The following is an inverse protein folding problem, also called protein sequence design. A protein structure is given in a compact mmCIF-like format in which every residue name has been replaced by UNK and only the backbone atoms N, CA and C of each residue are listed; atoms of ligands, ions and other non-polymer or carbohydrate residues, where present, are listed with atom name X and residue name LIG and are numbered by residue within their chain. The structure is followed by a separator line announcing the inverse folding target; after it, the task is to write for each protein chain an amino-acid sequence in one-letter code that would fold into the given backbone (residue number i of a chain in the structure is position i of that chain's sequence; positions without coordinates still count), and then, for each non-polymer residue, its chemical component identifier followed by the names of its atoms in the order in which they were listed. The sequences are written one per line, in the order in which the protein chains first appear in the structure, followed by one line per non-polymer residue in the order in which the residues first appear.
data_IF_687984962133
#
_entry.id   IF_687984962133
#
_cell.length_a   1.000
_cell.length_b   1.000
_cell.length_c   1.000
_cell.angle_alpha   90.00
_cell.angle_beta   90.00
_cell.angle_gamma   90.00
#
_symmetry.space_group_name_H-M   'P 1'
#
loop_
_entity.id
_entity.type
_entity.pdbx_description
1 polymer ?
#
# COMPACT_ATOMS: atom_id res chain seq x y z
N UNK A 1 3.67 13.14 -5.45
CA UNK A 1 4.91 12.63 -5.09
C UNK A 1 6.13 13.80 -5.69
N UNK A 2 5.83 14.65 -6.45
CA UNK A 2 6.98 15.56 -7.23
C UNK A 2 7.05 16.43 -5.92
N UNK A 3 5.75 17.14 -5.37
CA UNK A 3 6.27 18.02 -3.89
C UNK A 3 6.92 17.23 -3.01
N UNK A 4 6.51 15.68 -2.83
CA UNK A 4 7.09 15.19 -1.42
C UNK A 4 8.78 14.57 -1.62
N UNK A 5 8.54 14.40 -2.63
CA UNK A 5 10.28 14.31 -3.39
C UNK A 5 11.32 15.46 -3.52
N UNK A 6 10.78 16.49 -3.86
CA UNK A 6 10.96 17.72 -3.82
C UNK A 6 11.75 18.09 -2.43
N UNK A 7 10.80 18.66 -1.84
CA UNK A 7 11.27 19.11 -0.27
C UNK A 7 12.03 17.37 0.77
N UNK A 8 11.42 16.39 -0.04
CA UNK A 8 12.73 15.63 0.97
C UNK A 8 14.40 15.62 0.29
N UNK A 9 14.48 16.05 -0.64
CA UNK A 9 16.10 16.18 -1.46
C UNK A 9 16.09 17.55 -1.18
N UNK A 10 15.73 18.69 -1.15
CA UNK A 10 16.13 19.81 -1.04
C UNK A 10 16.23 20.60 0.54
N UNK A 11 14.93 19.89 0.94
CA UNK A 11 15.06 20.21 2.73
C UNK A 11 15.94 19.46 3.63
N UNK A 12 15.72 17.84 2.98
CA UNK A 12 15.99 16.80 4.20
C UNK A 12 17.57 16.32 3.40
N UNK A 13 18.00 16.58 2.67
CA UNK A 13 19.31 15.79 1.65
C UNK A 13 19.28 14.84 1.42
N UNK A 14 17.74 13.95 0.88
CA UNK A 14 17.38 12.37 0.94
C UNK A 14 18.30 11.69 -0.50
N UNK A 15 19.07 11.04 -0.37
CA UNK A 15 20.09 10.83 -1.45
C UNK A 15 18.61 9.34 -2.31
N UNK A 16 18.01 10.44 -3.46
CA UNK A 16 17.16 9.30 -4.28
C UNK A 16 17.97 8.91 -5.07
N UNK A 17 18.40 7.46 -4.60
CA UNK A 17 19.28 6.68 -5.83
C UNK A 17 18.73 6.09 -6.45
N UNK A 18 17.18 5.96 -6.51
CA UNK A 18 16.50 4.94 -7.33
C UNK A 18 15.76 6.19 -8.06
N UNK A 19 15.59 6.01 -9.62
CA UNK A 19 14.76 6.36 -10.85
C UNK A 19 13.20 6.75 -10.03
N UNK A 20 13.32 7.88 -10.51
CA UNK A 20 11.83 8.85 -10.22
C UNK A 20 10.56 7.92 -10.54
N UNK A 21 10.76 7.08 -12.14
CA UNK A 21 9.72 6.49 -12.42
C UNK A 21 9.36 5.66 -12.23
N UNK A 22 10.32 4.80 -11.49
CA UNK A 22 9.99 3.89 -10.49
C UNK A 22 9.46 3.43 -9.01
N UNK A 23 9.82 4.54 -8.25
CA UNK A 23 9.12 5.21 -7.26
C UNK A 23 7.57 6.05 -7.63
N UNK A 24 7.45 6.65 -9.04
CA UNK A 24 6.09 6.73 -9.51
C UNK A 24 5.63 5.56 -9.83
N UNK A 25 6.01 4.90 -10.39
CA UNK A 25 5.13 3.24 -11.04
C UNK A 25 4.54 2.72 -9.06
N UNK A 26 5.37 2.42 -8.82
CA UNK A 26 5.38 1.62 -7.33
C UNK A 26 4.22 2.21 -6.12
N UNK A 27 4.36 3.66 -6.39
CA UNK A 27 3.46 4.76 -5.34
C UNK A 27 2.01 4.79 -6.68
N UNK A 28 1.85 4.70 -7.99
CA UNK A 28 0.40 4.32 -8.05
C UNK A 28 0.15 2.80 -7.86
N UNK A 29 0.73 1.91 -7.89
CA UNK A 29 0.56 0.15 -7.87
C UNK A 29 0.15 0.06 -6.30
N UNK A 30 0.69 0.84 -5.22
CA UNK A 30 -0.12 1.25 -3.53
C UNK A 30 -1.10 1.60 -3.63
N UNK A 31 -1.67 2.88 -4.62
CA UNK A 31 -2.75 3.62 -4.87
C UNK A 31 -3.85 3.00 -5.00
N UNK A 32 -3.57 2.42 -6.41
CA UNK A 32 -4.08 1.46 -7.11
C UNK A 32 -5.03 0.33 -5.70
N UNK A 33 -3.96 -0.21 -4.98
CA UNK A 33 -4.10 -1.31 -4.05
C UNK A 33 -5.02 -1.09 -2.55
N UNK A 34 -4.57 0.19 -2.68
CA UNK A 34 -5.38 0.94 -1.12
C UNK A 34 -7.02 1.20 -1.56
N UNK A 35 -6.89 2.05 -3.19
CA UNK A 35 -8.24 2.03 -3.50
C UNK A 35 -9.72 0.97 -3.73
N UNK A 36 -8.80 -0.06 -4.14
CA UNK A 36 -9.90 -1.20 -4.48
C UNK A 36 -9.91 -1.83 -2.57
N UNK A 37 -8.62 -1.92 -2.09
CA UNK A 37 -9.48 -1.98 -0.53
C UNK A 37 -10.40 -1.31 0.05
N UNK A 38 -10.38 0.41 -0.52
CA UNK A 38 -11.23 1.34 0.15
C UNK A 38 -13.21 1.07 -0.40
N UNK A 39 -12.78 0.74 -1.87
CA UNK A 39 -14.17 0.23 -2.87
C UNK A 39 -14.68 -1.06 -2.13
N UNK A 40 -13.94 -2.10 -1.84
CA UNK A 40 -14.36 -3.59 -1.09
C UNK A 40 -15.06 -2.56 0.26
N UNK A 41 -14.44 -2.66 1.42
CA UNK A 41 -14.91 -1.75 2.31
C UNK A 41 -16.13 -1.18 2.14
N UNK A 42 -16.52 0.04 1.29
CA UNK A 42 -17.35 0.34 0.64
C UNK A 42 -18.72 -0.51 0.23
N UNK A 43 -18.37 -1.61 -0.57
CA UNK A 43 -19.08 -2.06 -0.57
C UNK A 43 -19.96 -3.58 -0.05
N UNK A 44 -19.60 -3.57 1.43
CA UNK A 44 -19.70 -4.20 2.41
C UNK A 44 -20.36 -3.34 3.46
N UNK A 45 -20.05 -1.89 3.54
CA UNK A 45 -20.53 -0.70 4.55
C UNK A 45 -22.39 -0.84 3.86
N UNK A 46 -23.22 -0.83 5.06
CA UNK A 46 -24.60 -0.61 4.67
C UNK A 46 -24.91 1.10 4.80
N UNK A 47 -23.99 1.39 5.38
CA UNK A 47 -23.87 3.05 5.72
C UNK A 47 -22.85 4.00 5.62
N UNK A 48 -22.52 4.95 5.38
CA UNK A 48 -21.35 5.72 5.04
C UNK A 48 -20.67 6.14 6.74
N UNK A 49 -21.20 5.92 7.38
CA UNK A 49 -20.40 6.43 8.60
C UNK A 49 -20.02 4.91 9.03
N UNK A 50 -20.38 3.55 8.89
CA UNK A 50 -19.80 2.39 8.86
C UNK A 50 -18.53 2.16 8.20
N UNK A 51 -18.92 2.74 7.02
CA UNK A 51 -17.86 2.53 5.97
C UNK A 51 -16.21 3.01 6.13
N UNK A 52 -16.42 4.48 6.91
CA UNK A 52 -15.43 5.46 7.32
C UNK A 52 -15.29 4.46 9.01
N UNK A 53 -15.90 3.80 9.80
CA UNK A 53 -15.49 3.47 10.73
C UNK A 53 -14.35 2.37 10.58
N UNK A 54 -15.02 1.38 9.61
CA UNK A 54 -14.24 0.18 9.09
C UNK A 54 -13.10 1.06 8.50
N UNK A 55 -12.95 1.80 7.59
CA UNK A 55 -11.55 2.25 6.75
C UNK A 55 -10.61 2.53 7.96
N UNK A 56 -11.18 3.44 8.79
CA UNK A 56 -10.25 3.51 10.44
C UNK A 56 -9.53 2.65 10.99
N UNK A 57 -10.60 2.05 11.22
CA UNK A 57 -10.16 0.51 11.85
C UNK A 57 -8.90 -0.18 11.47
N UNK A 58 -9.40 -0.51 9.70
CA UNK A 58 -8.31 -1.07 8.94
C UNK A 58 -7.24 -0.16 8.89
N UNK A 59 -7.24 1.46 8.49
CA UNK A 59 -5.73 1.86 8.27
C UNK A 59 -5.13 2.16 9.32
N UNK A 60 -5.84 2.24 10.73
CA UNK A 60 -4.73 2.53 11.74
C UNK A 60 -4.30 1.21 12.21
N UNK A 61 -4.37 0.23 12.04
CA UNK A 61 -3.09 -1.10 12.51
C UNK A 61 -2.09 -1.30 11.20
N UNK A 62 -2.43 -0.87 9.70
CA UNK A 62 -2.35 -1.02 8.39
C UNK A 62 -0.89 -0.17 8.60
N UNK A 63 -1.25 1.25 9.24
CA UNK A 63 -0.09 1.96 9.44
C UNK A 63 0.74 1.59 10.15
N UNK A 64 0.43 1.01 11.36
CA UNK A 64 1.64 0.57 12.78
C UNK A 64 2.09 -0.84 12.12
N UNK A 65 1.57 -1.47 11.52
CA UNK A 65 1.74 -3.04 10.87
C UNK A 65 2.66 -2.73 9.79
N UNK A 66 2.63 -1.79 8.84
CA UNK A 66 3.70 -1.28 7.70
C UNK A 66 4.90 -1.68 7.65
N UNK A 67 5.68 -1.52 8.89
CA UNK A 67 6.92 -0.92 8.76
C UNK A 67 7.61 0.01 8.90
N UNK A 68 6.95 1.27 9.06
CA UNK A 68 6.77 2.50 9.18
C UNK A 68 7.04 3.12 10.34
N UNK A 69 6.10 2.77 11.73
CA UNK A 69 6.25 3.77 13.01
C UNK A 69 7.31 2.34 13.36
N UNK A 70 6.92 0.89 13.43
CA UNK A 70 8.14 -0.11 14.32
C UNK A 70 8.77 -0.63 13.30
N UNK A 71 9.36 -1.27 13.48
CA UNK A 71 10.56 -1.70 12.69
C UNK A 71 9.80 -3.40 12.82
N UNK A 72 9.36 -3.47 11.44
CA UNK A 72 9.02 -4.76 10.40
C UNK A 72 9.84 -6.03 11.59
N UNK A 73 11.25 -6.34 11.36
CA UNK A 73 12.34 -7.27 12.31
C UNK A 73 11.44 -7.14 13.60
N UNK A 74 10.94 -6.25 14.66
CA UNK A 74 10.98 -6.44 15.62
C UNK A 74 9.68 -6.54 16.00
N UNK A 75 8.73 -7.19 15.40
CA UNK A 75 7.75 -7.47 15.22
C UNK A 75 7.04 -8.98 15.33
N UNK A 76 6.43 -9.10 16.70
CA UNK A 76 6.00 -10.28 16.91
C UNK A 76 5.82 -11.44 16.00
N UNK A 77 5.74 -12.91 15.81
CA UNK A 77 5.47 -13.44 14.52
C UNK A 77 3.93 -13.32 13.98
N UNK A 78 2.72 -13.37 14.77
CA UNK A 78 1.53 -13.10 14.20
C UNK A 78 1.22 -11.66 13.77
N UNK A 79 2.41 -10.36 14.47
CA UNK A 79 2.13 -9.26 13.85
C UNK A 79 2.79 -9.26 12.26
N UNK A 80 3.94 -9.98 11.73
CA UNK A 80 4.33 -10.08 10.50
C UNK A 80 2.97 -10.86 9.67
N UNK A 81 2.86 -11.70 10.14
CA UNK A 81 2.09 -12.28 9.33
C UNK A 81 0.66 -11.87 8.68
N UNK A 82 0.16 -10.57 10.00
CA UNK A 82 -1.06 -9.75 9.42
C UNK A 82 -0.56 -8.69 8.67
N UNK A 83 0.90 -8.33 9.08
CA UNK A 83 1.51 -7.03 7.86
C UNK A 83 1.80 -7.34 6.89
N UNK A 84 2.31 -8.60 6.45
CA UNK A 84 2.22 -8.97 4.82
C UNK A 84 0.94 -9.87 4.28
N UNK A 85 -0.27 -9.20 4.75
CA UNK A 85 -2.08 -9.12 3.89
C UNK A 85 -1.94 -7.85 3.38
N UNK A 86 -1.30 -6.53 4.06
CA UNK A 86 -1.36 -5.11 3.90
C UNK A 86 -0.74 -4.77 2.96
N UNK A 87 -0.96 -4.12 1.82
CA UNK A 87 -0.24 -3.13 1.14
C UNK A 87 0.35 -2.23 1.12
N UNK A 88 0.50 -1.79 2.93
CA UNK A 88 1.10 -0.85 3.52
C UNK A 88 2.72 -1.27 3.59
N UNK A 89 2.75 -2.15 3.76
CA UNK A 89 3.86 -3.39 4.26
C UNK A 89 4.84 -3.34 2.96
N UNK A 90 4.44 -4.05 1.77
CA UNK A 90 4.63 -4.00 0.63
C UNK A 90 5.56 -2.56 0.26
N UNK A 91 4.95 -1.89 -0.13
CA UNK A 91 5.10 -0.28 -0.77
C UNK A 91 5.82 0.30 0.39
N UNK A 92 6.48 -0.09 1.93
CA UNK A 92 7.09 0.52 2.68
C UNK A 92 8.42 -0.46 2.31
N UNK A 93 8.17 -1.36 2.05
CA UNK A 93 9.97 -2.18 1.06
C UNK A 93 9.99 -1.64 0.11
N UNK A 94 8.85 -1.45 -0.50
CA UNK A 94 9.51 -0.90 -2.24
C UNK A 94 10.24 0.06 -2.05
N UNK A 95 9.31 1.34 -1.69
CA UNK A 95 9.80 2.44 -1.37
C UNK A 95 11.48 2.83 -0.66
N UNK A 96 11.15 2.02 0.68
CA UNK A 96 12.65 2.35 1.12
C UNK A 96 13.94 1.36 0.23
N UNK A 97 13.51 0.42 -0.28
CA UNK A 97 14.47 -0.55 -1.59
C UNK A 97 14.94 0.58 -2.52
N UNK A 98 13.75 1.60 -3.16
CA UNK A 98 14.25 2.23 -4.40
C UNK A 98 14.63 3.44 -3.99
N UNK A 99 14.41 4.30 -3.09
CA UNK A 99 15.22 5.28 -2.70
C UNK A 99 15.76 5.46 -1.67
N UNK A 100 16.24 4.60 -1.03
CA UNK A 100 17.75 4.08 -0.40
C UNK A 100 18.60 3.59 -0.80
N UNK A 101 18.11 2.23 -1.28
CA UNK A 101 19.47 1.27 -2.11
C UNK A 101 19.67 1.39 -3.27
N UNK A 102 18.65 2.35 -4.27
CA UNK A 102 18.78 2.43 -5.37
C UNK A 102 18.36 1.15 -6.14
N UNK A 103 17.67 0.50 -5.65
CA UNK A 103 17.30 -0.81 -6.12
C UNK A 103 16.33 -1.07 -6.93
N UNK A 104 16.37 -1.72 -8.27
CA UNK A 104 15.32 -1.40 -9.73
C UNK A 104 13.91 -1.94 -8.82
N UNK A 105 12.92 -1.78 -9.64
CA UNK A 105 11.84 -2.53 -9.30
C UNK A 105 12.05 -4.10 -9.84
N UNK A 106 12.75 -4.41 -10.62
CA UNK A 106 13.07 -6.17 -11.39
C UNK A 106 13.44 -6.89 -9.70
N UNK A 107 13.99 -6.02 -8.87
CA UNK A 107 14.59 -6.87 -8.02
C UNK A 107 13.71 -6.90 -6.70
N UNK A 108 12.55 -5.86 -7.19
CA UNK A 108 11.44 -5.52 -5.63
C UNK A 108 10.23 -6.39 -6.48
N UNK A 109 10.25 -7.40 -6.94
CA UNK A 109 9.33 -8.19 -7.96
C UNK A 109 8.25 -8.60 -7.32
N UNK A 110 8.62 -9.23 -6.03
CA UNK A 110 8.05 -9.84 -4.96
C UNK A 110 6.69 -8.93 -4.55
N UNK A 111 7.29 -7.85 -3.78
CA UNK A 111 6.30 -6.73 -3.04
C UNK A 111 5.66 -6.24 -4.20
N UNK A 112 6.20 -5.98 -5.43
CA UNK A 112 5.51 -5.83 -6.62
C UNK A 112 4.74 -6.30 -7.62
N UNK A 113 4.65 -7.54 -7.84
CA UNK A 113 3.46 -8.57 -8.15
C UNK A 113 2.72 -9.04 -6.65
N UNK A 114 2.98 -9.14 -5.38
CA UNK A 114 1.70 -8.50 -4.51
C UNK A 114 0.74 -7.71 -4.59
N UNK A 115 1.16 -6.21 -4.73
CA UNK A 115 0.51 -5.15 -4.80
C UNK A 115 -0.29 -5.40 -5.60
N UNK A 116 0.38 -5.89 -7.30
CA UNK A 116 -0.60 -6.04 -7.98
C UNK A 116 -1.61 -7.36 -8.15
N UNK A 117 -1.32 -8.56 -7.24
CA UNK A 117 -2.58 -9.30 -7.16
C UNK A 117 -3.47 -9.05 -6.39
N UNK A 118 -2.81 -8.41 -4.97
CA UNK A 118 -3.97 -8.03 -4.18
C UNK A 118 -5.12 -6.95 -4.35
N UNK A 119 -4.13 -5.81 -6.02
CA UNK A 119 -5.02 -5.27 -6.75
C UNK A 119 -6.01 -5.50 -7.45
N UNK A 120 -5.57 -6.66 -8.25
CA UNK A 120 -6.57 -6.98 -9.00
C UNK A 120 -7.80 -8.41 -8.42
N UNK A 121 -7.33 -8.80 -7.51
CA UNK A 121 -8.25 -9.09 -6.60
C UNK A 121 -9.26 -8.40 -5.80
N UNK A 122 -8.92 -7.13 -5.35
CA UNK A 122 -9.62 -6.45 -5.00
C UNK A 122 -10.67 -5.80 -6.12
N UNK A 123 -10.24 -5.78 -7.24
CA UNK A 123 -10.98 -5.09 -8.76
C UNK A 123 -11.97 -6.34 -8.56
N UNK A 124 -11.85 -7.45 -8.71
CA UNK A 124 -12.71 -8.77 -8.84
C UNK A 124 -13.72 -8.48 -7.95
N UNK A 125 -13.20 -9.10 -6.89
CA UNK A 125 -14.11 -8.57 -5.52
C UNK A 125 -15.33 -7.74 -5.40
N UNK A 126 -14.77 -6.36 -5.78
CA UNK A 126 -15.43 -5.43 -6.04
C UNK A 126 -16.53 -5.26 -7.26
N UNK A 127 -16.22 -5.70 -8.33
CA UNK A 127 -16.77 -6.06 -9.78
C UNK A 127 -17.80 -7.10 -9.63
N UNK A 128 -17.82 -8.51 -8.61
CA UNK A 128 -18.42 -9.34 -8.61
C UNK A 128 -19.54 -8.57 -7.50
N UNK A 129 -19.00 -7.77 -6.83
CA UNK A 129 -20.29 -7.12 -5.61
C UNK A 129 -20.99 -6.06 -6.30
N UNK A 130 -20.64 -5.20 -6.97
CA UNK A 130 -21.82 -4.66 -7.68
C UNK A 130 -22.56 -5.10 -8.36
N UNK A 131 -22.51 -6.32 -9.33
CA UNK A 131 -22.86 -7.13 -10.29
C UNK A 131 -24.17 -7.63 -9.62
N UNK A 132 -23.74 -7.78 -8.21
CA UNK A 132 -24.84 -8.26 -7.28
C UNK A 132 -26.05 -7.49 -6.70
N UNK A 133 -26.29 -6.45 -6.74
CA UNK A 133 -26.67 -5.41 -6.68
C UNK A 133 -27.51 -4.81 -7.23
N UNK A 134 -27.61 -5.23 -8.71
CA UNK A 134 -27.89 -4.67 -10.17
C UNK A 134 -29.33 -5.98 -10.20
N UNK A 135 -29.24 -7.16 -9.29
CA UNK A 135 -30.50 -7.87 -9.56
C UNK A 135 -31.58 -7.69 -8.27
#
# INVERSE_FOLDING_TARGET
MAIILGLGHFIFAVPINGALSQILFGTLLFISASLTLGLVISTIANTQLQAMQMTVFILLPSILLSGFMFPYEGMPTAAQWLSELLPATHFMRLIRGIVLRGADLADLWRDTLWLALFTLFGLMLAALRFKKSLD
#
